data_IF_556211308392
#
_entry.id   IF_556211308392
#
_cell.length_a   1.000
_cell.length_b   1.000
_cell.length_c   1.000
_cell.angle_alpha   90.00
_cell.angle_beta   90.00
_cell.angle_gamma   90.00
#
_symmetry.space_group_name_H-M   'P 1'
#
loop_
_entity.id
_entity.type
_entity.pdbx_description
1 polymer ?
#
# COMPACT_ATOMS: atom_id res chain seq x y z
N UNK A 1 74.03 -24.72 -4.76
CA UNK A 1 73.23 -23.46 -4.95
C UNK A 1 71.67 -23.89 -5.00
N UNK A 2 71.16 -23.74 -3.68
CA UNK A 2 69.47 -23.42 -3.46
C UNK A 2 68.91 -22.53 -3.14
N UNK A 3 68.08 -22.40 -4.19
CA UNK A 3 66.82 -21.46 -4.88
C UNK A 3 65.48 -21.43 -3.84
N UNK A 4 65.70 -21.15 -3.12
CA UNK A 4 64.25 -20.13 -1.92
C UNK A 4 63.07 -19.43 -3.07
N UNK A 5 61.88 -20.41 -3.27
CA UNK A 5 60.92 -19.96 -4.35
C UNK A 5 60.19 -19.35 -3.12
N UNK A 6 59.88 -18.13 -3.19
CA UNK A 6 58.85 -17.06 -2.42
C UNK A 6 58.12 -17.51 -2.65
N UNK A 7 56.91 -18.10 -2.06
CA UNK A 7 55.64 -17.93 -2.33
C UNK A 7 54.55 -16.70 -1.81
N UNK A 8 54.66 -15.94 -2.85
CA UNK A 8 53.32 -14.64 -2.56
C UNK A 8 52.21 -15.14 -2.33
N UNK A 9 51.27 -14.98 -1.56
CA UNK A 9 50.38 -15.80 -0.81
C UNK A 9 49.33 -13.95 -1.12
N UNK A 10 48.89 -13.68 -2.39
CA UNK A 10 47.54 -12.41 -2.81
C UNK A 10 46.76 -12.64 -1.81
N UNK A 11 46.08 -12.05 -0.45
CA UNK A 11 45.08 -11.88 -0.44
C UNK A 11 44.29 -11.10 -1.38
N UNK A 12 43.12 -11.51 -1.82
CA UNK A 12 42.30 -10.69 -2.47
C UNK A 12 41.27 -10.46 -1.62
N UNK A 13 40.88 -9.42 -0.82
CA UNK A 13 40.41 -8.44 -0.08
C UNK A 13 39.11 -8.61 -1.38
N UNK A 14 38.02 -9.24 -1.26
CA UNK A 14 36.85 -9.24 -1.41
C UNK A 14 35.94 -8.19 -1.29
N UNK A 15 36.10 -6.70 -1.43
CA UNK A 15 35.15 -6.00 -1.56
C UNK A 15 33.73 -6.55 -1.45
N UNK A 16 33.36 -7.04 -0.63
CA UNK A 16 31.28 -7.57 -0.92
C UNK A 16 31.24 -5.84 -0.60
N UNK A 17 30.66 -5.63 -2.27
CA UNK A 17 29.56 -4.26 -2.32
C UNK A 17 28.11 -4.89 -1.89
N UNK A 18 28.07 -4.73 -0.07
CA UNK A 18 26.19 -5.01 0.29
C UNK A 18 25.61 -4.33 -1.09
N UNK A 19 25.29 -4.83 -2.00
CA UNK A 19 24.21 -4.11 -2.96
C UNK A 19 23.04 -4.98 -2.06
N UNK A 20 22.09 -4.34 -1.36
CA UNK A 20 20.92 -5.03 -1.02
C UNK A 20 19.40 -5.55 -2.56
N UNK A 21 20.03 -6.44 -3.07
CA UNK A 21 19.08 -6.91 -4.00
C UNK A 21 17.79 -7.34 -3.36
N UNK A 22 16.64 -6.85 -4.08
CA UNK A 22 15.52 -7.58 -3.85
C UNK A 22 15.61 -8.98 -4.57
N UNK A 23 15.21 -9.60 -3.78
CA UNK A 23 14.55 -10.96 -3.82
C UNK A 23 13.42 -11.28 -4.61
N UNK A 24 13.69 -12.31 -5.66
CA UNK A 24 12.50 -12.69 -6.37
C UNK A 24 11.76 -13.82 -5.73
N UNK A 25 10.43 -13.55 -5.68
CA UNK A 25 9.91 -14.92 -5.28
C UNK A 25 8.63 -15.15 -5.77
N UNK A 26 8.23 -16.39 -5.74
CA UNK A 26 6.53 -16.90 -6.55
C UNK A 26 6.14 -18.03 -5.23
N UNK A 27 4.70 -17.53 -5.34
CA UNK A 27 3.72 -18.62 -4.31
C UNK A 27 2.63 -19.25 -5.45
N UNK A 28 2.50 -20.05 -4.97
CA UNK A 28 1.14 -20.72 -5.54
C UNK A 28 -0.05 -20.07 -5.11
N UNK A 29 -0.83 -19.07 -6.00
CA UNK A 29 -2.46 -18.82 -5.18
C UNK A 29 -3.35 -18.69 -6.13
N UNK A 30 -4.62 -19.61 -5.82
CA UNK A 30 -5.69 -20.02 -7.00
C UNK A 30 -4.43 -21.04 -7.77
N UNK A 31 -4.89 -20.86 -8.79
CA UNK A 31 -4.60 -21.68 -10.07
C UNK A 31 -3.11 -21.09 -10.76
N UNK A 32 -2.69 -20.23 -10.14
CA UNK A 32 -1.43 -19.46 -10.66
C UNK A 32 -0.14 -18.95 -9.45
N UNK A 33 1.12 -18.82 -10.60
CA UNK A 33 1.81 -18.26 -9.98
C UNK A 33 1.81 -17.00 -9.60
N UNK A 34 1.84 -16.57 -8.53
CA UNK A 34 2.05 -14.54 -7.79
C UNK A 34 3.43 -14.83 -7.74
N UNK A 35 3.87 -13.49 -7.96
CA UNK A 35 4.96 -12.97 -7.80
C UNK A 35 5.28 -11.78 -6.61
N UNK A 36 6.26 -11.64 -5.78
CA UNK A 36 6.64 -10.79 -4.98
C UNK A 36 8.17 -10.58 -4.73
N UNK A 37 8.49 -9.40 -4.57
CA UNK A 37 9.68 -8.56 -4.11
C UNK A 37 10.21 -8.38 -2.36
N UNK A 38 11.10 -9.55 -2.18
CA UNK A 38 11.29 -8.54 -1.00
C UNK A 38 12.59 -7.98 -0.72
N UNK A 39 12.83 -6.88 0.17
CA UNK A 39 14.07 -6.18 0.45
C UNK A 39 14.10 -6.61 1.70
N UNK A 40 15.06 -7.16 2.39
CA UNK A 40 16.01 -7.18 3.42
C UNK A 40 16.61 -5.96 3.92
N UNK A 41 16.90 -5.69 5.31
CA UNK A 41 17.52 -4.39 5.75
C UNK A 41 18.85 -5.47 6.09
N UNK A 42 20.13 -4.51 6.20
CA UNK A 42 21.35 -5.08 6.58
C UNK A 42 21.42 -5.54 8.22
N UNK A 43 20.91 -5.07 8.66
CA UNK A 43 20.52 -5.23 10.11
C UNK A 43 19.21 -6.33 10.37
N UNK A 44 19.38 -7.47 10.44
CA UNK A 44 18.20 -8.78 10.46
C UNK A 44 18.20 -8.64 12.24
N UNK A 45 17.25 -8.27 12.73
CA UNK A 45 16.79 -8.33 14.46
C UNK A 45 15.97 -9.43 14.90
N UNK A 46 15.41 -9.40 16.02
CA UNK A 46 14.30 -10.04 16.39
C UNK A 46 13.12 -8.73 16.15
N UNK A 47 12.06 -9.09 16.54
CA UNK A 47 10.77 -8.66 16.61
C UNK A 47 10.34 -7.41 14.94
N UNK A 48 10.88 -7.85 14.08
CA UNK A 48 11.12 -6.73 13.02
C UNK A 48 9.43 -6.68 12.65
N UNK A 49 9.49 -5.52 11.80
CA UNK A 49 8.14 -5.18 11.23
C UNK A 49 8.50 -5.34 9.68
N UNK A 50 7.53 -5.92 9.45
CA UNK A 50 6.96 -5.91 7.84
C UNK A 50 6.17 -5.25 7.16
N UNK A 51 6.61 -4.67 6.36
CA UNK A 51 5.85 -3.21 5.52
C UNK A 51 5.84 -3.94 3.69
N UNK A 52 4.46 -4.25 3.94
CA UNK A 52 3.90 -4.92 2.72
C UNK A 52 3.43 -3.81 1.60
N UNK A 53 3.91 -3.40 0.20
CA UNK A 53 3.69 -1.90 -0.54
C UNK A 53 3.25 -2.73 -1.52
N UNK A 54 1.91 -1.63 -1.86
CA UNK A 54 0.91 -2.31 -2.77
C UNK A 54 1.04 -1.27 -4.04
N UNK A 55 1.51 -1.38 -5.53
CA UNK A 55 1.06 -0.27 -6.38
C UNK A 55 -0.11 -0.17 -6.77
N UNK A 56 -0.38 1.11 -7.56
CA UNK A 56 -1.99 1.15 -7.90
C UNK A 56 -1.84 1.10 -9.35
N UNK A 57 -3.25 0.77 -9.94
CA UNK A 57 -3.40 0.50 -11.14
C UNK A 57 -2.82 0.71 -12.70
N UNK A 58 -2.39 -0.32 -12.91
CA UNK A 58 -1.13 -0.20 -14.02
C UNK A 58 0.25 -0.06 -13.72
N UNK A 59 0.62 -0.20 -12.18
CA UNK A 59 1.70 0.20 -11.34
C UNK A 59 2.31 -1.17 -11.77
N UNK A 60 3.36 -1.21 -10.87
CA UNK A 60 4.51 -2.87 -10.73
C UNK A 60 5.00 -2.23 -8.56
N UNK A 61 5.48 -3.76 -8.10
CA UNK A 61 6.45 -3.76 -7.12
C UNK A 61 7.61 -2.37 -7.24
N UNK A 62 8.20 -2.48 -8.83
CA UNK A 62 9.63 -0.98 -9.14
C UNK A 62 8.70 0.19 -9.17
N UNK A 63 7.50 0.51 -9.61
CA UNK A 63 6.92 1.92 -9.46
C UNK A 63 7.09 2.19 -8.43
N UNK A 64 6.39 1.10 -7.16
CA UNK A 64 5.98 1.68 -5.83
C UNK A 64 7.43 1.55 -5.09
N UNK A 65 8.37 0.79 -5.25
CA UNK A 65 9.93 0.86 -4.83
C UNK A 65 10.16 2.72 -5.02
N UNK A 66 10.15 2.87 -6.38
CA UNK A 66 10.62 4.22 -6.77
C UNK A 66 9.71 5.47 -7.19
N UNK A 67 9.75 6.54 -6.27
CA UNK A 67 8.90 7.78 -6.78
C UNK A 67 9.50 8.61 -6.62
N UNK A 68 9.50 9.13 -8.10
CA UNK A 68 10.87 10.52 -7.98
C UNK A 68 11.95 9.97 -8.08
N UNK A 69 12.61 11.25 -7.31
CA UNK A 69 14.02 10.88 -6.50
C UNK A 69 14.08 10.05 -4.98
N UNK A 70 12.75 9.32 -4.44
CA UNK A 70 12.68 8.82 -3.40
C UNK A 70 12.89 7.26 -4.23
N UNK A 71 13.78 6.57 -2.82
CA UNK A 71 13.67 4.99 -2.96
C UNK A 71 13.46 4.27 -1.57
N UNK A 72 12.15 3.67 -1.62
CA UNK A 72 11.11 3.14 -0.51
C UNK A 72 12.00 2.50 -0.05
N UNK A 73 13.28 1.55 -0.35
CA UNK A 73 14.05 0.87 1.12
C UNK A 73 14.99 1.57 1.54
N UNK A 74 15.43 3.03 0.77
CA UNK A 74 16.04 3.65 1.98
C UNK A 74 15.63 4.02 3.29
N UNK A 75 14.13 4.18 3.27
CA UNK A 75 13.14 4.25 4.28
C UNK A 75 13.11 3.10 5.29
N UNK A 76 12.87 1.74 4.30
CA UNK A 76 13.33 0.80 5.14
C UNK A 76 14.28 0.35 5.74
N UNK A 77 15.51 0.56 5.30
CA UNK A 77 17.12 0.13 5.68
C UNK A 77 17.23 1.32 6.74
N UNK A 78 16.48 2.36 7.18
CA UNK A 78 17.10 3.82 7.71
C UNK A 78 16.12 2.69 9.45
N UNK A 79 15.26 2.04 9.01
CA UNK A 79 13.89 1.96 10.11
C UNK A 79 13.89 0.74 10.67
N UNK A 80 14.86 -0.43 10.34
CA UNK A 80 15.27 -1.56 9.97
C UNK A 80 13.86 -2.11 9.94
N UNK A 81 13.27 -2.12 8.67
CA UNK A 81 12.26 -3.04 8.11
C UNK A 81 12.51 -3.37 7.16
N UNK A 82 11.73 -4.94 7.42
CA UNK A 82 11.90 -5.77 5.81
C UNK A 82 10.48 -5.10 4.47
N UNK A 83 10.68 -4.97 3.65
CA UNK A 83 9.80 -4.88 3.01
C UNK A 83 9.17 -5.91 2.07
N UNK A 84 8.18 -5.79 1.64
CA UNK A 84 7.56 -7.01 0.50
C UNK A 84 6.26 -6.00 -0.42
N UNK A 85 6.82 -6.53 -1.66
CA UNK A 85 6.34 -5.77 -2.79
C UNK A 85 5.37 -6.71 -3.60
N UNK A 86 4.33 -7.05 -3.36
CA UNK A 86 3.44 -8.23 -4.10
C UNK A 86 3.08 -7.14 -5.66
N UNK A 87 3.28 -8.49 -6.70
CA UNK A 87 2.91 -7.64 -7.93
C UNK A 87 1.17 -7.92 -8.65
N UNK A 88 0.67 -6.86 -8.67
CA UNK A 88 -0.79 -6.92 -8.58
C UNK A 88 -0.87 -8.10 -10.24
N UNK A 89 -2.40 -8.66 -10.10
CA UNK A 89 -2.68 -9.55 -11.56
C UNK A 89 -2.22 -8.77 -12.81
N UNK A 90 -1.56 -9.26 -13.48
CA UNK A 90 -1.12 -8.36 -14.88
C UNK A 90 -1.80 -9.13 -15.98
N UNK A 91 -2.28 -8.13 -17.09
CA UNK A 91 -3.13 -8.64 -18.45
C UNK A 91 -3.02 -8.24 -19.26
N UNK A 92 -2.65 -8.26 -20.61
CA UNK A 92 -2.51 -7.13 -21.88
C UNK A 92 -4.07 -6.72 -22.15
N UNK A 93 -4.06 -5.56 -22.52
CA UNK A 93 -4.89 -4.80 -23.41
C UNK A 93 -4.93 -3.96 -24.15
N UNK A 94 -5.42 -3.63 -25.32
CA UNK A 94 -5.16 -2.36 -26.21
C UNK A 94 -3.90 -2.59 -26.55
N UNK A 95 -2.85 -3.41 -26.44
CA UNK A 95 -1.50 -3.37 -26.91
C UNK A 95 -1.06 -3.09 -25.80
N UNK A 96 -1.42 -3.13 -24.44
CA UNK A 96 -0.14 -1.99 -23.22
C UNK A 96 -0.51 -3.48 -22.49
N UNK A 97 0.46 -3.24 -21.10
CA UNK A 97 0.29 -4.75 -20.03
C UNK A 97 -0.14 -3.13 -18.99
N UNK A 98 -0.98 -3.90 -18.58
CA UNK A 98 -2.25 -3.44 -17.37
C UNK A 98 -1.70 -4.51 -15.95
N UNK A 99 -2.06 -4.06 -14.77
CA UNK A 99 -2.16 -4.63 -13.75
C UNK A 99 -2.83 -3.77 -12.62
N UNK A 100 -3.75 -4.93 -11.76
CA UNK A 100 -4.58 -4.63 -10.96
C UNK A 100 -4.58 -4.88 -9.62
N UNK A 101 -5.20 -5.11 -8.83
CA UNK A 101 -5.55 -5.43 -7.52
C UNK A 101 -6.86 -5.99 -7.05
N UNK A 102 -7.82 -6.67 -6.94
CA UNK A 102 -9.19 -7.03 -6.34
C UNK A 102 -9.35 -6.27 -5.12
N UNK A 103 -10.06 -4.91 -4.75
CA UNK A 103 -9.85 -4.19 -3.67
C UNK A 103 -11.66 -4.44 -3.72
N UNK A 104 -12.27 -5.56 -3.91
CA UNK A 104 -13.68 -6.04 -3.80
C UNK A 104 -14.82 -5.14 -4.50
N UNK A 105 -14.38 -4.65 -4.55
CA UNK A 105 -15.39 -3.17 -5.22
C UNK A 105 -15.36 -3.13 -7.14
N UNK A 106 -13.81 -2.66 -7.64
CA UNK A 106 -13.78 -2.32 -8.55
C UNK A 106 -13.72 -3.66 -9.90
N UNK A 107 -13.80 -5.16 -9.28
CA UNK A 107 -13.76 -6.06 -9.86
C UNK A 107 -16.03 -6.41 -10.03
N UNK A 108 -16.61 -5.97 -9.12
CA UNK A 108 -17.92 -5.90 -9.10
C UNK A 108 -18.36 -4.83 -10.00
N UNK A 109 -18.09 -3.82 -9.50
CA UNK A 109 -18.75 -2.47 -10.21
C UNK A 109 -19.80 -1.79 -9.95
N UNK A 110 -20.42 -2.65 -8.69
CA UNK A 110 -21.96 -2.32 -7.64
C UNK A 110 -21.39 -2.13 -6.54
N UNK A 111 -21.73 -1.56 -6.06
CA UNK A 111 -21.75 -1.24 -4.45
C UNK A 111 -23.19 -1.58 -4.09
N UNK A 112 -23.35 -1.60 -2.51
CA UNK A 112 -24.52 -1.39 -1.54
C UNK A 112 -25.54 -0.37 -2.08
N UNK A 113 -24.72 1.01 -2.54
CA UNK A 113 -25.15 2.12 -2.98
C UNK A 113 -25.79 2.49 -4.09
N UNK A 114 -25.95 0.93 -5.05
CA UNK A 114 -25.54 1.26 -6.79
C UNK A 114 -24.22 0.64 -7.26
N UNK A 115 -24.32 1.51 -9.06
CA UNK A 115 -23.20 1.20 -9.71
C UNK A 115 -22.10 2.03 -8.87
N UNK A 116 -21.52 1.70 -9.40
CA UNK A 116 -19.79 2.59 -8.44
C UNK A 116 -19.08 3.48 -9.87
N UNK A 117 -19.81 3.63 -10.96
CA UNK A 117 -19.83 4.63 -11.82
C UNK A 117 -20.70 4.97 -12.66
N UNK A 118 -20.56 6.32 -12.82
CA UNK A 118 -21.57 7.05 -14.18
C UNK A 118 -22.21 6.52 -15.64
N UNK A 119 -23.16 6.30 -16.09
CA UNK A 119 -23.51 6.00 -17.59
C UNK A 119 -22.54 6.08 -18.52
N UNK A 120 -21.93 7.65 -18.50
CA UNK A 120 -20.69 7.93 -19.40
C UNK A 120 -19.32 7.75 -18.88
N UNK A 121 -19.24 7.16 -17.80
CA UNK A 121 -17.37 7.10 -16.83
C UNK A 121 -16.64 6.52 -18.24
N UNK A 122 -15.38 6.76 -17.81
CA UNK A 122 -13.75 6.39 -18.66
C UNK A 122 -13.80 5.02 -18.73
N UNK A 123 -13.51 4.21 -19.74
CA UNK A 123 -13.39 3.05 -20.13
C UNK A 123 -11.85 2.72 -19.43
N UNK A 124 -12.13 1.77 -18.33
CA UNK A 124 -10.90 0.81 -17.76
C UNK A 124 -10.56 -0.28 -18.36
N UNK A 125 -10.05 -1.02 -18.86
CA UNK A 125 -9.71 -2.28 -18.98
C UNK A 125 -9.66 -3.17 -17.80
N UNK A 126 -9.90 -4.66 -17.49
CA UNK A 126 -9.83 -5.26 -16.76
C UNK A 126 -9.51 -6.79 -17.12
N UNK A 127 -8.67 -7.77 -16.02
CA UNK A 127 -8.25 -9.04 -16.38
C UNK A 127 -9.30 -9.87 -17.87
N UNK A 128 -8.65 -10.19 -18.66
CA UNK A 128 -10.13 -11.26 -19.48
C UNK A 128 -10.44 -12.68 -18.54
N UNK A 129 -10.07 -12.80 -18.02
CA UNK A 129 -10.58 -14.18 -17.08
C UNK A 129 -11.95 -13.62 -15.99
N UNK A 130 -12.20 -12.31 -15.48
CA UNK A 130 -13.25 -11.86 -14.84
C UNK A 130 -14.77 -12.41 -15.77
N UNK A 131 -15.41 -13.05 -15.15
CA UNK A 131 -16.49 -13.58 -15.40
C UNK A 131 -17.51 -12.94 -15.45
N UNK A 132 -18.12 -12.69 -16.36
CA UNK A 132 -19.43 -11.43 -16.96
C UNK A 132 -19.05 -10.41 -15.82
N UNK A 133 -17.93 -9.63 -16.19
CA UNK A 133 -18.13 -8.15 -15.12
C UNK A 133 -19.15 -6.96 -15.15
N UNK A 134 -19.79 -6.55 -14.17
CA UNK A 134 -20.31 -5.32 -14.33
C UNK A 134 -19.91 -4.34 -14.87
N UNK A 135 -20.67 -3.55 -15.98
CA UNK A 135 -19.90 -2.22 -16.52
C UNK A 135 -18.80 -1.15 -15.89
N UNK A 136 -19.23 -1.18 -14.39
CA UNK A 136 -18.58 -0.37 -14.15
C UNK A 136 -17.20 -0.87 -13.13
N UNK A 137 -17.07 -2.79 -13.48
CA UNK A 137 -15.59 -3.02 -13.23
C UNK A 137 -14.38 -2.36 -14.25
N UNK A 138 -13.39 -3.12 -13.19
CA UNK A 138 -12.09 -1.97 -14.11
C UNK A 138 -10.85 -2.90 -13.12
N UNK A 139 -11.14 -3.41 -12.28
CA UNK A 139 -10.20 -4.05 -11.38
C UNK A 139 -10.33 -6.00 -11.66
N UNK A 140 -8.93 -6.41 -10.99
CA UNK A 140 -8.99 -7.72 -10.96
C UNK A 140 -10.12 -8.74 -10.20
N UNK A 141 -10.63 -9.81 -10.37
CA UNK A 141 -11.16 -10.65 -9.72
C UNK A 141 -10.77 -11.81 -8.64
N UNK A 142 -9.22 -11.59 -9.15
CA UNK A 142 -8.41 -12.99 -8.35
C UNK A 142 -8.84 -12.46 -6.56
N UNK A 143 -8.51 -13.72 -5.58
CA UNK A 143 -8.30 -13.74 -4.13
C UNK A 143 -6.95 -12.91 -3.99
N UNK A 144 -6.94 -11.38 -4.04
CA UNK A 144 -5.74 -11.15 -3.57
C UNK A 144 -5.51 -10.67 -2.50
N UNK A 145 -6.67 -10.52 -1.84
CA UNK A 145 -6.19 -10.51 -0.31
C UNK A 145 -6.18 -12.00 0.50
N UNK A 146 -6.67 -13.33 -0.04
CA UNK A 146 -5.75 -14.51 0.12
C UNK A 146 -4.15 -14.56 -0.21
N UNK A 147 -4.02 -13.88 -1.44
CA UNK A 147 -2.49 -13.94 -2.13
C UNK A 147 -1.70 -13.04 -1.27
N UNK A 148 -2.09 -11.75 -0.79
CA UNK A 148 -1.13 -10.75 0.35
C UNK A 148 -1.31 -11.79 1.83
N UNK A 149 -2.48 -12.53 1.85
CA UNK A 149 -1.90 -12.94 3.46
C UNK A 149 -0.84 -14.39 3.72
N UNK A 150 -1.16 -14.75 2.43
CA UNK A 150 0.27 -15.95 2.13
C UNK A 150 1.07 -15.18 2.01
N UNK A 151 1.71 -14.00 1.19
CA UNK A 151 2.90 -13.51 1.45
C UNK A 151 3.19 -13.29 2.91
N UNK A 152 2.56 -12.87 3.40
CA UNK A 152 2.73 -11.99 5.10
C UNK A 152 3.04 -13.65 5.78
N UNK A 153 2.67 -14.40 5.80
CA UNK A 153 2.80 -16.17 6.46
C UNK A 153 4.05 -16.37 5.60
N UNK A 154 4.42 -16.20 4.53
CA UNK A 154 5.53 -16.40 4.38
C UNK A 154 7.01 -15.93 5.16
N UNK A 155 6.78 -14.57 5.06
CA UNK A 155 8.02 -13.58 5.70
C UNK A 155 7.80 -13.93 7.40
N UNK A 156 6.35 -14.34 7.80
CA UNK A 156 6.07 -14.55 9.30
C UNK A 156 7.30 -15.80 9.47
N UNK A 157 6.98 -17.15 8.53
CA UNK A 157 7.71 -18.22 8.84
C UNK A 157 9.26 -18.04 8.54
N UNK A 158 10.26 -17.10 8.00
CA UNK A 158 11.39 -16.58 7.73
C UNK A 158 11.59 -16.22 8.55
N UNK A 159 11.09 -15.17 9.16
CA UNK A 159 11.79 -13.91 10.35
C UNK A 159 10.67 -13.53 11.39
N UNK A 160 11.14 -13.48 12.25
CA UNK A 160 10.89 -13.15 14.13
C UNK A 160 10.17 -11.98 13.37
N UNK A 161 8.37 -11.70 12.49
CA UNK A 161 8.19 -10.25 12.22
C UNK A 161 6.85 -10.29 13.36
N UNK A 162 7.29 -9.42 14.44
CA UNK A 162 5.95 -8.75 15.65
C UNK A 162 4.69 -8.00 15.00
N UNK A 163 5.47 -7.12 13.64
CA UNK A 163 4.25 -6.10 13.20
C UNK A 163 4.05 -6.06 11.82
N UNK A 164 2.95 -6.26 11.55
CA UNK A 164 2.73 -5.76 9.49
C UNK A 164 2.07 -4.23 10.25
N UNK A 165 2.45 -4.08 8.57
CA UNK A 165 2.11 -2.35 8.24
C UNK A 165 1.78 -2.68 6.72
N UNK A 166 0.60 -2.64 6.44
CA UNK A 166 0.46 -2.62 4.78
C UNK A 166 0.17 -1.11 4.23
N UNK A 167 1.18 -0.57 3.02
CA UNK A 167 0.88 0.39 2.68
C UNK A 167 0.31 0.44 1.27
N UNK A 168 -0.23 1.18 0.47
CA UNK A 168 -0.46 1.47 -0.85
C UNK A 168 -1.14 2.38 -1.60
N UNK A 169 -1.17 2.50 -2.86
CA UNK A 169 -1.19 3.81 -3.27
C UNK A 169 -2.57 3.58 -4.63
N UNK A 170 -3.78 4.18 -4.80
CA UNK A 170 -4.94 4.24 -5.61
C UNK A 170 -5.37 2.93 -5.36
N UNK A 171 -5.40 2.10 -6.24
CA UNK A 171 -6.24 0.85 -5.81
C UNK A 171 -5.23 -0.38 -4.92
N UNK A 172 -3.97 0.32 -5.28
CA UNK A 172 -3.48 -0.31 -3.68
C UNK A 172 -4.16 -0.09 -2.46
N UNK A 173 -4.26 1.18 -2.88
CA UNK A 173 -4.21 1.73 -1.27
C UNK A 173 -6.16 1.47 -1.01
N UNK A 174 -7.19 0.75 -1.83
CA UNK A 174 -8.33 0.30 -1.58
C UNK A 174 -7.84 -0.97 -1.21
N UNK A 175 -7.22 -1.62 -1.84
CA UNK A 175 -6.80 -3.14 -1.03
C UNK A 175 -6.23 -2.92 0.20
N UNK A 176 -5.28 -2.59 0.92
CA UNK A 176 -4.68 -1.81 1.74
C UNK A 176 -5.92 -2.00 2.89
N UNK A 177 -6.66 -1.04 2.46
CA UNK A 177 -8.18 -0.91 3.40
C UNK A 177 -9.00 -2.01 3.49
N UNK A 178 -9.34 -2.59 2.04
CA UNK A 178 -9.54 -4.01 2.27
C UNK A 178 -9.07 -4.98 3.34
N UNK A 179 -7.39 -5.11 3.34
CA UNK A 179 -6.87 -5.77 3.76
C UNK A 179 -7.00 -5.98 5.58
N UNK A 180 -6.79 -4.24 5.85
CA UNK A 180 -6.89 -4.03 6.75
C UNK A 180 -8.25 -4.53 7.55
N UNK A 181 -9.64 -3.87 6.76
CA UNK A 181 -10.87 -5.12 7.07
C UNK A 181 -11.05 -6.67 7.13
N UNK A 182 -10.44 -7.33 6.66
CA UNK A 182 -10.57 -8.87 6.49
C UNK A 182 -9.38 -9.43 7.12
N UNK A 183 -8.06 -8.84 7.39
CA UNK A 183 -6.35 -9.43 8.31
C UNK A 183 -6.77 -9.00 9.28
N UNK A 184 -7.37 -8.75 10.31
CA UNK A 184 -7.41 -8.22 11.63
C UNK A 184 -6.92 -8.77 12.50
N UNK A 185 -6.42 -10.04 12.03
CA UNK A 185 -4.96 -10.98 13.03
C UNK A 185 -4.21 -10.78 12.99
N UNK A 186 -3.42 -10.54 11.29
CA UNK A 186 -2.42 -10.63 11.35
C UNK A 186 -1.35 -9.29 10.95
N UNK A 187 -2.63 -8.19 10.48
CA UNK A 187 -2.36 -6.37 10.33
C UNK A 187 -2.27 -5.88 11.48
N UNK A 188 -1.47 -5.07 11.73
CA UNK A 188 -1.56 -3.92 12.74
C UNK A 188 -1.81 -2.51 12.12
N UNK A 189 -1.04 -2.09 11.33
CA UNK A 189 -1.53 -0.83 10.78
C UNK A 189 -1.97 -0.91 8.69
N UNK A 190 -2.64 0.06 8.42
CA UNK A 190 -2.54 0.50 7.22
C UNK A 190 -2.50 1.86 6.70
N UNK A 191 -1.75 1.67 5.72
CA UNK A 191 -1.50 3.64 5.18
C UNK A 191 -2.38 3.45 4.07
N UNK A 192 -2.83 4.24 3.35
CA UNK A 192 -3.84 4.24 2.44
C UNK A 192 -3.54 5.87 1.81
N UNK A 193 -2.83 5.56 0.54
CA UNK A 193 -2.54 7.15 -0.02
C UNK A 193 -3.39 6.85 -1.20
N UNK A 194 -3.95 7.80 -1.33
CA UNK A 194 -5.31 8.38 -2.59
C UNK A 194 -6.06 6.89 -2.77
N UNK A 195 -6.37 6.07 -1.75
CA UNK A 195 -7.18 5.09 -2.60
C UNK A 195 -8.81 4.96 -1.92
N UNK A 196 -9.50 5.96 -1.86
CA UNK A 196 -10.61 6.15 -1.51
C UNK A 196 -11.48 4.96 -1.83
N UNK A 197 -12.37 4.29 -1.34
CA UNK A 197 -13.04 3.14 -1.36
C UNK A 197 -14.37 3.46 -2.27
N UNK A 198 -14.77 2.31 -2.99
CA UNK A 198 -15.91 2.98 -3.80
C UNK A 198 -16.92 3.30 -3.38
N UNK A 199 -17.61 4.07 -3.58
CA UNK A 199 -19.07 4.69 -2.99
C UNK A 199 -20.02 3.11 -1.78
N UNK A 200 -19.84 3.39 -0.99
CA UNK A 200 -21.04 2.74 -0.15
C UNK A 200 -20.12 1.45 -0.13
N UNK A 201 -18.92 1.23 -0.27
CA UNK A 201 -17.88 0.04 0.13
C UNK A 201 -17.01 0.21 0.97
N UNK A 202 -16.66 1.40 1.73
CA UNK A 202 -15.99 1.36 2.89
C UNK A 202 -16.48 0.49 4.10
N UNK A 203 -14.99 -0.33 4.41
CA UNK A 203 -15.23 -1.32 5.30
C UNK A 203 -15.27 -0.85 6.78
N UNK A 204 -15.57 -1.26 7.63
CA UNK A 204 -14.74 -1.33 9.22
C UNK A 204 -14.16 -2.51 9.43
N UNK A 205 -13.10 -2.49 9.69
CA UNK A 205 -12.39 -3.93 10.85
C UNK A 205 -13.05 -4.95 11.98
N UNK A 206 -13.32 -5.44 12.10
CA UNK A 206 -13.84 -6.47 12.84
C UNK A 206 -13.27 -6.72 14.52
N UNK A 207 -11.43 -6.14 14.44
CA UNK A 207 -10.78 -5.43 15.50
C UNK A 207 -9.95 -4.57 15.43
N UNK A 208 -9.49 -3.35 16.41
CA UNK A 208 -9.71 -2.25 16.25
C UNK A 208 -7.61 -2.18 15.83
N UNK A 209 -7.60 -1.80 14.25
CA UNK A 209 -5.80 -1.55 13.68
C UNK A 209 -6.11 -0.41 13.57
N UNK A 210 -4.58 0.22 13.50
CA UNK A 210 -4.01 1.75 13.26
C UNK A 210 -4.17 2.00 11.73
N UNK A 211 -4.81 3.04 11.60
CA UNK A 211 -4.95 3.68 10.18
C UNK A 211 -4.22 5.09 9.92
N UNK A 212 -4.11 5.33 8.43
CA UNK A 212 -3.10 6.34 7.96
C UNK A 212 -3.73 6.89 6.64
N UNK A 213 -4.74 7.80 6.16
CA UNK A 213 -5.43 7.72 5.00
C UNK A 213 -4.55 9.53 4.36
N UNK A 214 -4.41 9.17 3.43
CA UNK A 214 -3.92 10.16 2.73
C UNK A 214 -4.87 10.64 1.24
N UNK A 215 -4.81 11.92 1.34
CA UNK A 215 -5.59 12.44 -0.12
C UNK A 215 -5.48 13.60 -0.36
N UNK A 216 -5.33 13.91 -1.42
CA UNK A 216 -4.83 15.39 -2.23
C UNK A 216 -6.16 16.20 -2.42
N UNK A 217 -6.50 17.44 -2.46
CA UNK A 217 -7.53 17.93 -2.88
C UNK A 217 -7.36 18.22 -4.28
N UNK A 218 -6.41 18.41 -5.34
CA UNK A 218 -6.64 18.14 -6.43
C UNK A 218 -6.75 17.10 -7.02
N UNK A 219 -7.03 15.99 -6.19
CA UNK A 219 -6.76 14.66 -7.13
C UNK A 219 -8.55 14.68 -7.45
N UNK A 220 -8.44 14.63 -8.90
CA UNK A 220 -8.99 14.52 -9.72
C UNK A 220 -9.87 12.77 -10.32
N UNK A 221 -8.69 12.05 -9.96
CA UNK A 221 -9.00 10.48 -9.99
C UNK A 221 -9.95 9.93 -9.22
N UNK A 222 -9.22 10.12 -7.37
CA UNK A 222 -10.07 9.67 -6.87
C UNK A 222 -10.12 10.83 -5.78
N UNK A 223 -11.15 11.49 -5.86
CA UNK A 223 -11.44 12.53 -4.41
C UNK A 223 -11.36 12.70 -3.48
N UNK A 224 -10.64 13.07 -2.69
CA UNK A 224 -11.11 12.68 -1.52
C UNK A 224 -12.14 13.18 -0.68
N UNK A 225 -12.42 14.11 -1.33
CA UNK A 225 -13.54 15.26 -0.58
C UNK A 225 -15.12 14.90 -1.87
N UNK A 226 -15.08 14.71 -2.59
CA UNK A 226 -16.33 14.57 -3.86
C UNK A 226 -16.73 13.24 -3.89
N UNK A 227 -17.96 12.85 -3.76
CA UNK A 227 -18.59 11.72 -4.67
C UNK A 227 -18.14 10.99 -5.88
N UNK A 228 -18.17 12.07 -7.07
CA UNK A 228 -18.17 12.02 -8.23
C UNK A 228 -16.61 12.30 -8.62
N UNK A 229 -16.01 11.25 -9.08
CA UNK A 229 -14.66 11.52 -9.83
C UNK A 229 -14.85 12.28 -11.17
N UNK A 230 -13.55 12.37 -12.19
CA UNK A 230 -13.83 13.34 -13.52
C UNK A 230 -14.22 11.99 -14.14
N UNK A 231 -13.35 10.91 -14.22
CA UNK A 231 -13.53 9.17 -14.99
C UNK A 231 -14.66 9.24 -14.66
N UNK A 232 -15.97 9.66 -14.27
CA UNK A 232 -17.02 8.96 -13.88
C UNK A 232 -17.36 8.15 -12.77
N UNK A 233 -16.28 7.82 -12.08
CA UNK A 233 -16.47 6.65 -11.00
C UNK A 233 -16.77 7.44 -9.36
N UNK A 234 -17.63 6.94 -8.31
CA UNK A 234 -18.13 7.15 -7.42
C UNK A 234 -17.25 6.61 -6.07
N UNK A 235 -16.79 7.47 -5.63
CA UNK A 235 -16.18 7.12 -4.22
C UNK A 235 -16.71 7.95 -3.26
N UNK A 236 -15.98 6.94 -1.83
CA UNK A 236 -16.50 7.70 -0.65
C UNK A 236 -15.56 8.44 0.02
N UNK A 237 -16.18 9.58 0.61
CA UNK A 237 -15.38 10.86 1.02
C UNK A 237 -14.14 10.04 1.94
N UNK A 238 -12.80 10.61 2.14
CA UNK A 238 -12.18 10.43 2.85
C UNK A 238 -12.89 10.22 4.52
N UNK A 239 -13.34 11.94 4.65
CA UNK A 239 -14.05 12.31 5.92
C UNK A 239 -15.26 11.49 6.45
N UNK A 240 -15.93 10.33 5.33
CA UNK A 240 -17.14 9.51 6.14
C UNK A 240 -15.88 7.92 6.88
N UNK A 241 -14.84 7.30 5.85
CA UNK A 241 -14.23 6.31 6.24
C UNK A 241 -13.54 6.76 8.04
N UNK A 242 -12.33 7.74 7.94
CA UNK A 242 -12.13 8.06 9.23
C UNK A 242 -13.26 8.26 10.02
N UNK A 243 -14.35 8.81 10.01
CA UNK A 243 -15.69 9.00 10.87
C UNK A 243 -16.11 7.64 11.45
N UNK A 244 -16.34 6.88 10.40
CA UNK A 244 -16.87 5.52 10.64
C UNK A 244 -15.74 4.55 11.63
N UNK A 245 -14.44 4.58 11.23
CA UNK A 245 -13.58 3.68 12.32
C UNK A 245 -13.01 4.52 13.55
N UNK A 246 -13.17 6.18 13.42
CA UNK A 246 -12.82 6.96 14.75
C UNK A 246 -13.99 6.09 15.86
N UNK A 247 -15.42 5.82 15.20
CA UNK A 247 -16.73 6.06 16.21
C UNK A 247 -16.58 4.39 16.34
N UNK A 248 -16.47 3.33 15.33
CA UNK A 248 -16.07 1.95 15.83
C UNK A 248 -14.85 1.80 16.75
N UNK A 249 -14.11 2.55 16.88
CA UNK A 249 -12.78 2.39 18.16
C UNK A 249 -12.97 2.99 18.96
N UNK A 250 -14.16 4.12 18.85
CA UNK A 250 -14.42 5.06 20.08
C UNK A 250 -13.56 5.94 20.82
N UNK A 251 -12.37 6.44 19.40
CA UNK A 251 -11.59 7.10 19.71
C UNK A 251 -12.10 8.72 20.59
N UNK A 252 -11.57 8.68 21.56
CA UNK A 252 -11.86 9.99 22.55
C UNK A 252 -11.18 11.31 22.54
N UNK A 253 -10.03 11.46 22.04
CA UNK A 253 -9.17 12.79 21.45
C UNK A 253 -9.18 13.03 19.74
N UNK A 254 -8.95 14.01 20.03
CA UNK A 254 -8.03 14.02 18.35
C UNK A 254 -7.07 15.74 18.39
N UNK A 255 -6.47 15.47 17.78
CA UNK A 255 -5.35 16.78 17.01
C UNK A 255 -5.54 17.28 16.02
N UNK A 256 -5.26 18.50 15.89
CA UNK A 256 -5.27 19.02 14.22
C UNK A 256 -3.83 19.55 14.13
N UNK A 257 -3.13 19.36 13.16
CA UNK A 257 -1.94 19.97 12.78
C UNK A 257 -1.95 20.36 11.21
N UNK A 258 -1.70 21.78 11.26
CA UNK A 258 -1.08 22.42 10.03
C UNK A 258 0.07 22.02 9.86
N UNK A 259 1.11 21.65 8.61
CA UNK A 259 1.95 21.93 7.80
C UNK A 259 1.94 22.53 6.63
N UNK A 260 2.83 23.74 6.57
CA UNK A 260 2.83 25.07 5.71
C UNK A 260 3.72 24.64 4.94
N UNK A 261 4.91 23.88 5.63
CA UNK A 261 6.21 23.39 4.72
C UNK A 261 6.80 22.46 5.22
N UNK A 262 7.34 21.52 3.98
CA UNK A 262 7.19 21.39 2.64
C UNK A 262 6.27 21.74 1.66
N UNK A 263 4.91 21.32 2.05
CA UNK A 263 3.54 21.22 1.68
C UNK A 263 2.91 21.92 2.58
N UNK A 264 1.16 22.12 2.01
CA UNK A 264 0.28 22.53 2.52
C UNK A 264 -0.83 21.51 3.20
N UNK A 265 -0.33 21.04 4.44
CA UNK A 265 -1.11 19.18 4.70
C UNK A 265 -1.89 20.03 5.98
N UNK A 266 -3.69 19.53 6.15
CA UNK A 266 -3.83 19.52 7.10
C UNK A 266 -4.00 17.73 7.48
N UNK A 267 -3.33 17.89 8.69
CA UNK A 267 -3.65 16.33 9.08
C UNK A 267 -4.39 16.74 10.71
N UNK A 268 -5.29 15.59 11.10
CA UNK A 268 -6.14 15.36 12.13
C UNK A 268 -6.39 13.61 12.73
N UNK A 269 -5.39 13.48 13.81
CA UNK A 269 -5.28 12.48 14.20
C UNK A 269 -5.81 12.77 15.27
N UNK A 270 -6.43 10.96 15.68
CA UNK A 270 -7.40 10.72 16.51
C UNK A 270 -7.23 9.64 17.02
N UNK A 271 -6.97 9.89 18.76
CA UNK A 271 -6.28 8.26 19.86
C UNK A 271 -7.19 8.40 21.32
N UNK A 272 -6.56 7.50 21.87
CA UNK A 272 -6.94 6.95 23.00
C UNK A 272 -8.35 5.96 22.06
N UNK A 273 -8.25 5.60 21.83
CA UNK A 273 -9.07 4.14 20.72
C UNK A 273 -8.96 3.15 21.29
N UNK A 274 -10.51 2.23 21.25
CA UNK A 274 -10.01 0.58 21.72
C UNK A 274 -8.64 0.40 21.11
N UNK A 275 -8.32 -0.86 21.88
CA UNK A 275 -7.15 -1.38 21.39
C UNK A 275 -5.64 -1.01 21.35
N UNK A 276 -5.53 0.79 21.99
CA UNK A 276 -4.43 1.54 21.38
C UNK A 276 -4.56 2.20 20.10
N UNK A 277 -5.19 1.68 19.61
CA UNK A 277 -4.78 2.21 17.84
C UNK A 277 -4.91 3.98 17.69
N UNK A 278 -4.58 4.18 16.55
CA UNK A 278 -4.58 5.48 16.25
C UNK A 278 -5.27 5.61 14.76
N UNK A 279 -6.31 6.78 14.46
CA UNK A 279 -6.90 7.00 13.06
C UNK A 279 -6.38 8.41 12.61
N UNK A 280 -5.69 8.49 11.45
CA UNK A 280 -5.14 9.79 11.23
C UNK A 280 -5.49 9.92 9.38
N UNK A 281 -5.74 11.12 9.24
CA UNK A 281 -6.41 11.47 7.99
C UNK A 281 -5.50 12.88 7.64
N UNK A 282 -4.68 12.90 6.25
CA UNK A 282 -3.70 13.68 5.94
C UNK A 282 -4.69 14.03 4.72
N UNK A 283 -4.58 15.46 5.06
CA UNK A 283 -5.54 16.23 3.35
C UNK A 283 -4.30 17.07 2.60
N UNK A 284 -3.93 16.80 1.76
CA UNK A 284 -2.86 17.88 1.17
C UNK A 284 -3.52 18.45 0.26
N UNK A 285 -3.23 20.35 0.42
CA UNK A 285 -4.18 21.04 -0.30
C UNK A 285 -3.72 21.72 -1.73
N UNK A 286 -2.72 20.90 -1.92
CA UNK A 286 -2.25 21.38 -3.03
C UNK A 286 -1.61 20.37 -4.08
N UNK A 287 -1.57 19.13 -3.70
CA UNK A 287 -1.22 17.95 -4.56
C UNK A 287 -2.58 17.48 -5.38
N UNK A 288 -2.35 16.39 -6.14
CA UNK A 288 -2.90 15.78 -7.22
C UNK A 288 -2.52 14.50 -6.82
N UNK A 289 -3.53 13.34 -7.71
CA UNK A 289 -3.29 11.64 -7.79
C UNK A 289 -1.82 11.07 -7.39
N UNK A 290 -1.34 11.76 -6.14
CA UNK A 290 0.31 11.65 -6.26
C UNK A 290 0.51 10.92 -4.54
N UNK A 291 1.99 10.71 -4.25
CA UNK A 291 2.42 10.68 -2.99
C UNK A 291 2.66 12.02 -2.55
N UNK A 292 2.84 12.27 -1.30
CA UNK A 292 2.91 13.57 -0.66
C UNK A 292 4.47 13.99 -0.95
N UNK A 293 4.57 15.04 -1.01
CA UNK A 293 5.80 15.89 -1.83
C UNK A 293 6.46 16.72 -1.11
N UNK A 294 7.71 16.79 -1.06
CA UNK A 294 8.62 16.28 -1.47
C UNK A 294 8.81 14.36 -1.01
N UNK A 295 8.88 13.68 -2.04
CA UNK A 295 8.66 11.77 -1.84
C UNK A 295 9.36 11.67 -0.75
N UNK A 296 10.41 12.16 -0.08
CA UNK A 296 11.43 11.32 0.96
C UNK A 296 11.13 11.85 2.13
N UNK A 297 10.25 12.84 2.36
CA UNK A 297 9.35 14.04 3.49
C UNK A 297 8.26 13.12 3.55
N UNK A 298 7.40 12.89 2.69
CA UNK A 298 6.51 12.29 2.34
C UNK A 298 6.28 11.11 3.09
N UNK A 299 7.18 10.40 2.51
CA UNK A 299 7.26 8.76 3.41
C UNK A 299 7.50 9.11 4.40
N UNK A 300 8.41 9.59 5.50
CA UNK A 300 8.52 9.86 6.84
C UNK A 300 6.97 10.31 7.24
N UNK A 301 6.24 11.42 6.53
CA UNK A 301 4.86 12.00 7.08
C UNK A 301 3.95 10.70 7.06
N UNK A 302 3.73 9.43 6.33
CA UNK A 302 3.22 8.45 6.34
C UNK A 302 3.13 7.61 7.05
N UNK A 303 4.42 7.70 7.84
CA UNK A 303 4.38 6.84 9.00
C UNK A 303 4.76 7.21 10.36
N UNK A 304 5.51 8.88 10.53
CA UNK A 304 5.24 9.18 11.68
C UNK A 304 3.87 8.61 12.55
N UNK A 305 2.87 8.72 12.63
CA UNK A 305 1.22 8.41 13.16
C UNK A 305 1.80 7.06 13.92
N UNK A 306 2.40 6.40 13.09
CA UNK A 306 2.70 4.91 13.70
C UNK A 306 3.87 4.06 14.11
N UNK A 307 4.53 5.12 14.37
CA UNK A 307 6.16 4.93 14.65
C UNK A 307 6.41 5.48 16.18
N UNK A 308 5.35 6.92 16.50
CA UNK A 308 5.54 6.87 17.24
C UNK A 308 4.07 7.02 18.45
#
# INVERSE_FOLDING_TARGET
>A
MNKSIMFSIFFLFSCSSNNSFLQDHSILHEDSMRTFYTYVPSNIGTEMTLVVGLHGYTGSAKTFIRKGDANFNDFLEINNFIGTYPEGKSFNANGRKFSSWNDLAGSIGQGPKGDICDIDRDYYPFPPDCINPHRCSWASCGDDIGFIEKVIDHHKNKYDIKSVIVIGMSNGGMLAQAIGCNLTDKVDAIINIEGMQALGMSCIPKKPITMVIYGAKNDTTVPPENILASDGYFYEPMKNTVNDWKNAFNCSNSTIKQISNPANISEEHFYNCDGGVTITSILDHNNGHDWPKPYKWGINLLFEPILN
#
